data_IF_314108716992
#
_entry.id   IF_314108716992
#
_cell.length_a   1.000
_cell.length_b   1.000
_cell.length_c   1.000
_cell.angle_alpha   90.00
_cell.angle_beta   90.00
_cell.angle_gamma   90.00
#
_symmetry.space_group_name_H-M   'P 1'
#
loop_
_entity.id
_entity.type
_entity.pdbx_description
1 polymer ?
#
# COMPACT_ATOMS: atom_id res chain seq x y z
N UNK A 1 -27.22 -24.31 7.96
CA UNK A 1 -25.80 -23.80 8.34
C UNK A 1 -25.75 -24.52 7.40
N UNK A 2 -24.69 -24.18 5.77
CA UNK A 2 -24.68 -25.49 4.92
C UNK A 2 -23.75 -26.72 5.35
N UNK A 3 -24.09 -27.95 5.64
CA UNK A 3 -23.24 -29.40 5.76
C UNK A 3 -22.33 -29.33 5.18
N UNK A 4 -21.34 -28.99 5.80
CA UNK A 4 -20.05 -29.46 4.41
C UNK A 4 -19.33 -30.61 5.09
N UNK A 5 -19.25 -31.72 4.85
CA UNK A 5 -18.36 -32.94 4.82
C UNK A 5 -16.74 -32.47 5.17
N UNK A 6 -16.31 -33.17 6.20
CA UNK A 6 -14.92 -33.04 6.85
C UNK A 6 -14.15 -33.11 6.31
N UNK A 7 -14.09 -34.13 5.27
CA UNK A 7 -13.42 -34.38 3.99
C UNK A 7 -12.71 -33.17 3.46
N UNK A 8 -14.34 -32.65 2.97
CA UNK A 8 -13.48 -30.80 2.24
C UNK A 8 -12.92 -30.07 3.40
N UNK A 9 -13.28 -29.70 4.43
CA UNK A 9 -12.08 -28.85 4.94
C UNK A 9 -10.77 -29.46 5.02
N UNK A 10 -10.70 -30.74 5.25
CA UNK A 10 -8.90 -31.15 4.83
C UNK A 10 -8.55 -30.75 3.29
N UNK A 11 -9.66 -31.35 2.84
CA UNK A 11 -9.00 -30.85 1.00
C UNK A 11 -8.52 -29.48 1.03
N UNK A 12 -9.95 -28.74 2.14
CA UNK A 12 -9.09 -26.97 1.98
C UNK A 12 -8.34 -26.54 2.71
N UNK A 13 -7.81 -27.12 3.60
CA UNK A 13 -6.43 -27.28 4.16
C UNK A 13 -5.03 -27.20 3.89
N UNK A 14 -5.23 -28.46 2.80
CA UNK A 14 -4.37 -29.26 2.31
C UNK A 14 -3.80 -28.17 1.01
N UNK A 15 -5.00 -27.66 0.40
CA UNK A 15 -4.88 -26.03 -0.26
C UNK A 15 -4.41 -24.88 0.22
N UNK A 16 -4.62 -25.07 1.50
CA UNK A 16 -4.38 -23.58 2.11
C UNK A 16 -5.17 -22.69 2.58
N UNK A 17 -6.53 -23.43 2.40
CA UNK A 17 -7.91 -22.59 2.86
C UNK A 17 -8.21 -22.46 3.63
N UNK A 18 -8.59 -21.67 5.21
CA UNK A 18 -9.26 -22.14 6.85
C UNK A 18 -10.48 -22.21 6.35
N UNK A 19 -11.24 -23.07 7.45
CA UNK A 19 -12.49 -23.95 7.20
C UNK A 19 -13.39 -21.87 7.05
N UNK A 20 -13.35 -21.53 7.56
CA UNK A 20 -13.97 -20.15 7.67
C UNK A 20 -14.15 -19.94 6.36
N UNK A 21 -13.29 -19.49 5.33
CA UNK A 21 -12.85 -19.22 4.21
C UNK A 21 -13.90 -20.37 3.61
N UNK A 22 -13.63 -21.50 3.38
CA UNK A 22 -14.51 -22.13 2.71
C UNK A 22 -16.11 -22.65 2.95
N UNK A 23 -16.33 -22.16 4.40
CA UNK A 23 -17.88 -21.92 5.09
C UNK A 23 -18.38 -21.03 4.27
N UNK A 24 -18.02 -20.31 4.34
CA UNK A 24 -17.75 -18.19 3.80
C UNK A 24 -18.54 -18.35 2.25
N UNK A 25 -17.73 -19.45 1.33
CA UNK A 25 -18.00 -19.39 -0.04
C UNK A 25 -19.37 -20.24 -0.16
N UNK A 26 -19.20 -21.26 0.15
CA UNK A 26 -20.21 -21.94 0.32
C UNK A 26 -21.61 -21.45 0.94
N UNK A 27 -21.41 -20.42 1.55
CA UNK A 27 -22.60 -19.65 2.47
C UNK A 27 -23.28 -18.49 1.17
N UNK A 28 -21.80 -18.42 0.48
CA UNK A 28 -22.23 -17.22 -0.97
C UNK A 28 -22.76 -17.99 -2.69
N UNK A 29 -23.21 -19.33 -1.94
CA UNK A 29 -23.65 -20.15 -3.00
C UNK A 29 -22.22 -21.06 -4.09
N UNK A 30 -21.55 -21.14 -3.85
CA UNK A 30 -20.24 -21.68 -4.80
C UNK A 30 -20.59 -23.16 -4.33
N UNK A 31 -19.81 -23.66 -5.42
CA UNK A 31 -20.26 -25.15 -5.03
C UNK A 31 -18.61 -25.70 -4.78
N UNK A 32 -18.50 -26.84 -3.80
CA UNK A 32 -17.73 -27.13 -2.83
C UNK A 32 -16.16 -27.43 -3.71
N UNK A 33 -16.56 -28.31 -5.09
CA UNK A 33 -15.08 -27.94 -5.82
C UNK A 33 -14.63 -26.91 -6.06
N UNK A 34 -15.30 -25.84 -6.65
CA UNK A 34 -14.33 -24.36 -6.72
C UNK A 34 -14.29 -23.40 -5.82
N UNK A 35 -15.27 -23.64 -4.29
CA UNK A 35 -14.65 -23.21 -2.90
C UNK A 35 -13.37 -23.43 -2.58
N UNK A 36 -13.12 -24.87 -3.09
CA UNK A 36 -11.99 -25.40 -2.66
C UNK A 36 -10.79 -25.30 -3.66
N UNK A 37 -11.38 -25.53 -4.92
CA UNK A 37 -9.98 -24.76 -6.08
C UNK A 37 -8.65 -23.35 -6.38
N UNK A 38 -10.25 -22.58 -5.84
CA UNK A 38 -9.79 -21.49 -5.91
C UNK A 38 -9.29 -20.94 -4.74
N UNK A 39 -8.12 -21.31 -4.57
CA UNK A 39 -7.04 -21.22 -3.55
C UNK A 39 -6.32 -20.22 -3.73
N UNK A 40 -5.97 -19.10 -2.45
CA UNK A 40 -5.18 -18.12 -2.24
C UNK A 40 -3.76 -18.33 -3.17
N UNK A 41 -3.02 -19.87 -3.29
CA UNK A 41 -1.87 -20.13 -4.24
C UNK A 41 -1.33 -19.25 -5.05
N UNK A 42 -2.64 -18.72 -6.59
CA UNK A 42 -2.59 -17.82 -7.25
C UNK A 42 -2.02 -16.61 -7.06
N UNK A 43 -2.20 -16.27 -5.57
CA UNK A 43 -1.63 -15.05 -5.53
C UNK A 43 0.08 -15.07 -4.99
N UNK A 44 0.16 -16.31 -4.68
CA UNK A 44 1.79 -16.18 -4.19
C UNK A 44 2.61 -16.85 -5.69
N UNK A 45 1.90 -16.99 -6.75
CA UNK A 45 2.81 -17.43 -7.91
C UNK A 45 2.75 -16.34 -9.09
N UNK A 46 1.43 -15.89 -9.19
CA UNK A 46 1.11 -14.92 -10.19
C UNK A 46 1.57 -12.99 -9.08
N UNK A 47 2.03 -13.19 -8.66
CA UNK A 47 2.73 -11.72 -8.04
C UNK A 47 4.22 -12.18 -8.02
N UNK A 48 5.21 -11.37 -8.91
CA UNK A 48 6.47 -11.72 -9.28
C UNK A 48 6.91 -10.84 -7.73
N UNK A 49 8.16 -11.61 -7.03
CA UNK A 49 8.71 -11.17 -5.69
C UNK A 49 8.84 -9.29 -6.10
N UNK A 50 8.87 -9.13 -7.26
CA UNK A 50 9.89 -7.23 -7.22
C UNK A 50 9.05 -6.62 -7.64
N UNK A 51 8.04 -6.23 -6.49
CA UNK A 51 7.53 -5.10 -5.74
C UNK A 51 7.79 -4.94 -4.09
N UNK A 52 8.90 -5.78 -3.72
CA UNK A 52 9.94 -4.98 -2.98
C UNK A 52 10.45 -3.76 -3.60
N UNK A 53 9.61 -2.85 -3.95
CA UNK A 53 10.61 -1.22 -4.10
C UNK A 53 11.06 -1.67 -2.29
N UNK A 54 12.40 -1.97 -2.47
CA UNK A 54 13.33 -1.63 -1.35
C UNK A 54 13.10 -0.09 -1.28
N UNK A 55 12.71 0.65 -0.51
CA UNK A 55 11.57 1.50 -0.49
C UNK A 55 12.99 2.55 -0.15
N UNK A 56 12.78 3.46 -1.97
CA UNK A 56 13.41 4.78 -1.75
C UNK A 56 13.39 5.84 -0.49
N UNK A 57 12.15 5.81 0.03
CA UNK A 57 11.95 5.96 1.88
C UNK A 57 13.52 5.81 2.56
N UNK A 58 13.91 4.19 2.74
CA UNK A 58 15.29 4.35 3.17
C UNK A 58 16.51 5.38 2.57
N UNK A 59 16.29 5.66 1.54
CA UNK A 59 16.99 6.76 1.36
C UNK A 59 16.46 7.63 1.29
N UNK A 60 15.80 8.34 1.56
CA UNK A 60 15.05 9.49 2.01
C UNK A 60 15.39 10.08 2.89
N UNK A 61 15.63 11.71 3.28
CA UNK A 61 16.56 12.04 4.57
C UNK A 61 15.46 11.98 5.77
N UNK A 62 13.93 11.49 5.48
CA UNK A 62 12.90 11.76 6.34
C UNK A 62 12.90 10.15 6.92
N UNK A 63 13.44 9.26 6.51
CA UNK A 63 13.35 8.37 6.82
C UNK A 63 13.63 7.48 8.26
N UNK A 64 12.28 7.36 8.95
CA UNK A 64 12.42 7.31 10.47
C UNK A 64 11.93 8.61 11.42
N UNK A 65 11.26 9.95 10.92
CA UNK A 65 10.80 10.82 11.49
C UNK A 65 8.97 9.96 11.83
N UNK A 66 8.58 11.05 13.23
CA UNK A 66 7.61 10.40 13.37
C UNK A 66 6.53 11.20 12.61
N UNK A 67 5.23 10.93 12.44
CA UNK A 67 4.81 11.80 10.93
C UNK A 67 3.93 12.96 11.76
N UNK A 68 4.25 13.78 11.30
CA UNK A 68 3.68 15.03 11.64
C UNK A 68 2.03 15.61 11.59
N UNK A 69 1.35 16.25 11.94
CA UNK A 69 0.10 16.64 11.54
C UNK A 69 -0.14 16.92 10.14
N UNK A 70 -1.38 16.43 9.89
CA UNK A 70 -2.10 16.51 8.45
C UNK A 70 -2.54 17.26 7.98
N UNK A 71 -2.14 17.93 6.93
CA UNK A 71 -2.98 19.53 6.68
C UNK A 71 -3.87 19.14 5.31
N UNK A 72 -4.84 19.65 4.97
CA UNK A 72 -5.19 20.23 3.69
C UNK A 72 -4.70 21.16 3.45
N UNK A 73 -4.50 21.21 2.09
CA UNK A 73 -4.17 22.25 0.72
C UNK A 73 -5.10 22.36 0.50
N UNK A 74 -5.56 23.62 -0.47
CA UNK A 74 -6.49 23.89 -1.13
C UNK A 74 -5.45 24.77 -2.52
N UNK A 75 -5.12 23.73 -3.08
CA UNK A 75 -4.00 24.36 -4.57
C UNK A 75 -5.07 24.61 -5.98
N UNK A 76 -4.97 25.71 -6.33
CA UNK A 76 -5.12 26.27 -8.14
C UNK A 76 -4.70 24.73 -8.83
N UNK A 77 -5.26 24.55 -9.26
CA UNK A 77 -5.18 23.43 -10.92
C UNK A 77 -3.82 23.47 -11.60
N UNK A 78 -3.51 25.03 -12.19
CA UNK A 78 -2.47 25.10 -13.03
C UNK A 78 -1.18 24.93 -11.77
N UNK A 79 -1.04 25.18 -10.45
CA UNK A 79 -0.11 24.82 -9.58
C UNK A 79 0.31 23.03 -9.54
N UNK A 80 -0.80 22.22 -9.41
CA UNK A 80 -0.80 20.73 -9.35
C UNK A 80 -0.39 20.17 -10.58
N UNK A 81 -0.69 20.77 -11.81
CA UNK A 81 0.06 20.07 -13.11
C UNK A 81 1.74 19.90 -12.68
N UNK A 82 2.05 21.44 -12.46
CA UNK A 82 3.54 21.79 -12.39
C UNK A 82 4.07 21.03 -11.29
N UNK A 83 3.48 21.06 -10.19
CA UNK A 83 4.01 19.96 -9.00
C UNK A 83 3.87 18.32 -9.75
N UNK A 84 3.39 17.83 -10.09
CA UNK A 84 3.34 16.81 -10.64
C UNK A 84 4.69 16.66 -11.87
N UNK A 85 4.88 17.38 -12.76
CA UNK A 85 5.93 17.48 -13.45
C UNK A 85 7.12 18.01 -12.78
N UNK A 86 6.98 18.48 -11.14
CA UNK A 86 8.55 18.57 -10.32
C UNK A 86 8.87 17.31 -9.75
N UNK A 87 7.84 16.48 -9.45
CA UNK A 87 7.68 15.03 -8.87
C UNK A 87 7.96 14.09 -9.51
N UNK A 88 7.72 13.98 -10.85
CA UNK A 88 8.30 13.14 -11.92
C UNK A 88 9.75 13.59 -11.85
N UNK A 89 10.44 14.85 -12.42
CA UNK A 89 11.64 15.05 -12.83
C UNK A 89 12.37 14.35 -11.30
N UNK A 90 12.01 14.64 -9.87
CA UNK A 90 12.94 14.77 -9.24
C UNK A 90 12.92 12.97 -8.51
N UNK A 91 12.55 12.37 -9.05
CA UNK A 91 12.28 10.84 -8.69
C UNK A 91 11.64 10.48 -7.23
N UNK A 92 11.79 11.55 -6.72
CA UNK A 92 10.92 11.45 -5.39
C UNK A 92 9.59 10.75 -5.15
N UNK A 93 9.29 10.86 -3.60
CA UNK A 93 7.84 10.25 -3.60
C UNK A 93 6.96 12.03 -3.25
N UNK A 94 6.16 11.88 -3.55
CA UNK A 94 4.99 12.97 -3.40
C UNK A 94 5.63 13.72 -2.16
N UNK A 95 5.37 13.00 -1.02
CA UNK A 95 5.59 13.27 0.36
C UNK A 95 6.90 13.67 1.07
N UNK A 96 8.12 12.99 0.19
CA UNK A 96 9.60 13.51 0.47
C UNK A 96 9.42 15.03 -0.52
N UNK A 97 9.61 15.22 -1.85
CA UNK A 97 9.52 16.15 -2.27
C UNK A 97 8.61 17.10 -1.47
N UNK A 98 7.40 16.66 -1.27
CA UNK A 98 6.70 18.57 -0.54
C UNK A 98 7.24 18.52 0.73
N UNK A 99 7.86 17.40 1.60
CA UNK A 99 8.56 17.87 2.88
C UNK A 99 10.24 18.05 2.58
N UNK A 100 10.91 18.36 2.05
CA UNK A 100 12.13 18.63 1.12
C UNK A 100 11.82 20.40 1.19
N UNK A 101 10.80 20.32 0.21
CA UNK A 101 10.26 21.93 -0.20
C UNK A 101 10.23 22.90 1.33
N UNK A 102 9.36 21.78 2.14
CA UNK A 102 9.13 23.05 3.26
C UNK A 102 9.94 23.16 4.49
N UNK A 103 11.16 21.93 4.48
CA UNK A 103 12.25 22.33 5.28
C UNK A 103 13.44 23.22 4.69
N UNK A 104 13.83 22.91 3.46
CA UNK A 104 14.45 23.98 2.94
C UNK A 104 14.07 25.37 2.60
N UNK A 105 12.72 25.73 2.89
CA UNK A 105 12.15 26.73 3.19
C UNK A 105 12.20 27.98 4.57
N UNK A 106 12.22 26.73 5.56
CA UNK A 106 11.74 27.25 6.75
C UNK A 106 13.68 27.36 7.31
N UNK A 107 14.41 26.45 6.75
CA UNK A 107 15.86 26.80 6.89
C UNK A 107 16.30 28.28 6.55
N UNK A 108 15.55 28.45 5.37
CA UNK A 108 16.35 29.80 4.72
C UNK A 108 15.64 31.16 5.45
N UNK A 109 14.44 30.73 6.21
CA UNK A 109 14.20 31.88 6.70
C UNK A 109 14.99 31.45 8.15
N UNK A 110 15.64 31.14 8.61
CA UNK A 110 15.78 31.07 10.01
C UNK A 110 17.34 31.59 9.58
N UNK A 111 18.08 31.26 8.58
CA UNK A 111 19.37 32.03 8.20
C UNK A 111 19.51 33.59 7.81
N UNK A 112 18.09 34.11 7.99
CA UNK A 112 18.20 35.40 8.28
C UNK A 112 18.34 35.84 9.56
N UNK A 113 19.31 37.03 9.66
CA UNK A 113 20.05 37.57 10.95
C UNK A 113 18.35 38.53 11.24
N UNK A 114 18.30 37.74 12.86
CA UNK A 114 17.03 38.12 13.77
C UNK A 114 17.16 39.71 13.56
N UNK A 115 16.61 40.95 13.61
CA UNK A 115 16.77 42.08 13.82
C UNK A 115 17.22 42.66 15.50
#
# INVERSE_FOLDING_TARGET
MPQIPEEYYEKALANGISRTTLYNRVSRGWDLEQAIARSAVLKAIATPPDHKKESLRKNSRFYGVQRGKVRTLKMPVEYEERLNQAIAKSGLTEMDFLTQIIVDYLDAQDELPKP
#
